data_IF_409603418798
#
_entry.id   IF_409603418798
#
_cell.length_a   1.000
_cell.length_b   1.000
_cell.length_c   1.000
_cell.angle_alpha   90.00
_cell.angle_beta   90.00
_cell.angle_gamma   90.00
#
_symmetry.space_group_name_H-M   'P 1'
#
loop_
_entity.id
_entity.type
_entity.pdbx_description
1 polymer ?
#
# COMPACT_ATOMS: atom_id res chain seq x y z
N UNK A 1 41.25 -9.09 -50.52
CA UNK A 1 39.76 -7.94 -49.95
C UNK A 1 38.76 -8.49 -50.63
N UNK A 2 37.59 -9.18 -49.86
CA UNK A 2 37.38 -8.17 -48.33
C UNK A 2 35.91 -9.24 -47.61
N UNK A 3 36.13 -10.72 -47.05
CA UNK A 3 34.81 -11.29 -46.64
C UNK A 3 34.77 -12.16 -45.52
N UNK A 4 35.70 -11.42 -44.68
CA UNK A 4 35.71 -11.95 -43.13
C UNK A 4 34.86 -11.25 -42.15
N UNK A 5 34.01 -10.05 -42.49
CA UNK A 5 33.40 -9.28 -41.27
C UNK A 5 32.05 -9.73 -40.87
N UNK A 6 31.19 -10.14 -42.40
CA UNK A 6 29.94 -10.12 -42.03
C UNK A 6 29.52 -11.39 -40.63
N UNK A 7 30.46 -12.33 -40.65
CA UNK A 7 29.91 -13.81 -39.91
C UNK A 7 30.11 -13.50 -38.55
N UNK A 8 30.82 -12.55 -37.78
CA UNK A 8 31.01 -12.05 -37.20
C UNK A 8 30.40 -11.08 -35.97
N UNK A 9 29.65 -10.35 -37.14
CA UNK A 9 28.82 -9.54 -36.20
C UNK A 9 26.73 -10.46 -36.28
N UNK A 10 27.11 -11.14 -37.07
CA UNK A 10 25.59 -12.35 -36.63
C UNK A 10 25.54 -13.13 -35.43
N UNK A 11 26.48 -13.81 -34.96
CA UNK A 11 26.86 -14.69 -33.67
C UNK A 11 27.00 -13.44 -32.79
N UNK A 12 27.44 -12.18 -32.45
CA UNK A 12 27.11 -11.48 -31.57
C UNK A 12 25.87 -10.80 -31.33
N UNK A 13 25.07 -10.72 -32.54
CA UNK A 13 22.98 -9.92 -32.20
C UNK A 13 22.87 -11.02 -31.66
N UNK A 14 22.68 -12.74 -31.94
CA UNK A 14 21.75 -13.66 -31.19
C UNK A 14 22.24 -13.87 -29.76
N UNK A 15 23.71 -13.19 -29.48
CA UNK A 15 23.66 -12.94 -28.10
C UNK A 15 23.44 -11.76 -27.24
N UNK A 16 22.97 -11.03 -27.81
CA UNK A 16 22.73 -9.56 -27.87
C UNK A 16 21.42 -9.47 -27.20
N UNK A 17 20.39 -10.38 -28.27
CA UNK A 17 18.67 -10.69 -28.15
C UNK A 17 18.47 -11.32 -27.16
N UNK A 18 19.31 -12.33 -26.90
CA UNK A 18 18.98 -13.34 -25.61
C UNK A 18 18.83 -12.53 -24.13
N UNK A 19 19.59 -11.49 -23.80
CA UNK A 19 19.58 -10.53 -22.43
C UNK A 19 18.53 -9.45 -22.51
N UNK A 20 17.89 -9.41 -23.29
CA UNK A 20 17.24 -8.27 -23.43
C UNK A 20 15.23 -8.89 -22.92
N UNK A 21 15.37 -10.31 -22.18
CA UNK A 21 14.17 -10.75 -21.54
C UNK A 21 13.93 -10.94 -20.07
N UNK A 22 15.34 -10.75 -19.16
CA UNK A 22 15.30 -11.18 -18.01
C UNK A 22 14.88 -9.48 -17.51
N UNK A 23 13.22 -9.47 -17.08
CA UNK A 23 13.14 -8.48 -16.25
C UNK A 23 13.23 -9.35 -14.37
N UNK A 24 13.89 -8.50 -14.25
CA UNK A 24 14.09 -8.87 -12.84
C UNK A 24 13.78 -9.40 -11.99
N UNK A 25 12.99 -10.38 -11.28
CA UNK A 25 11.95 -10.40 -10.20
C UNK A 25 12.05 -9.67 -9.39
N UNK A 26 11.58 -8.45 -8.94
CA UNK A 26 11.63 -7.53 -7.88
C UNK A 26 10.66 -8.42 -6.57
N UNK A 27 9.90 -9.66 -6.81
CA UNK A 27 9.12 -10.33 -6.45
C UNK A 27 9.65 -11.20 -5.71
N UNK A 28 11.00 -11.12 -5.47
CA UNK A 28 12.19 -12.21 -4.81
C UNK A 28 12.53 -12.06 -3.56
N UNK A 29 11.84 -11.47 -2.48
CA UNK A 29 12.45 -10.73 -1.20
C UNK A 29 10.84 -11.16 -0.76
N UNK A 30 10.55 -12.30 0.35
CA UNK A 30 9.89 -13.26 1.08
C UNK A 30 9.69 -11.87 2.44
N UNK A 31 9.99 -11.45 2.88
CA UNK A 31 9.63 -9.92 3.63
C UNK A 31 8.98 -8.74 3.37
N UNK A 32 9.69 -8.58 2.03
CA UNK A 32 8.31 -7.74 1.12
C UNK A 32 7.13 -7.91 1.27
N UNK A 33 6.72 -9.62 0.31
CA UNK A 33 5.71 -9.80 0.57
C UNK A 33 4.85 -9.72 1.88
N UNK A 34 5.92 -9.91 2.53
CA UNK A 34 5.00 -10.48 3.88
C UNK A 34 4.53 -8.90 4.43
N UNK A 35 5.50 -8.08 3.93
CA UNK A 35 5.14 -6.51 4.50
C UNK A 35 4.09 -6.20 3.88
N UNK A 36 3.30 -6.23 2.71
CA UNK A 36 2.22 -6.22 1.59
C UNK A 36 1.29 -6.87 2.50
N UNK A 37 1.09 -8.16 2.70
CA UNK A 37 -0.02 -8.89 3.46
C UNK A 37 -0.07 -8.52 4.50
N UNK A 38 0.74 -8.18 5.07
CA UNK A 38 0.63 -7.45 6.86
C UNK A 38 -0.27 -6.01 6.71
N UNK A 39 0.76 -4.95 5.88
CA UNK A 39 -0.55 -4.17 4.61
C UNK A 39 -1.87 -4.19 5.01
N UNK A 40 -2.12 -5.18 3.96
CA UNK A 40 -3.99 -5.50 3.67
C UNK A 40 -4.17 -5.79 4.85
N UNK A 41 -4.04 -6.76 5.53
CA UNK A 41 -4.37 -7.45 6.58
C UNK A 41 -4.85 -5.82 7.89
N UNK A 42 -3.81 -4.79 7.92
CA UNK A 42 -4.09 -3.62 8.98
C UNK A 42 -5.32 -2.90 8.44
N UNK A 43 -5.35 -2.72 6.60
CA UNK A 43 -6.05 -2.02 5.72
C UNK A 43 -7.27 -2.26 5.88
N UNK A 44 -7.89 -3.66 6.46
CA UNK A 44 -9.09 -4.40 6.56
C UNK A 44 -9.27 -4.13 7.71
N UNK A 45 -8.63 -4.42 8.85
CA UNK A 45 -8.48 -4.21 10.05
C UNK A 45 -9.30 -2.96 10.19
N UNK A 46 -8.85 -1.77 9.72
CA UNK A 46 -9.20 -0.29 10.40
C UNK A 46 -10.64 -0.23 9.56
N UNK A 47 -10.90 -0.87 8.63
CA UNK A 47 -12.31 -0.69 7.97
C UNK A 47 -13.23 -0.93 8.55
N UNK A 48 -13.25 -2.57 9.71
CA UNK A 48 -13.75 -3.32 10.46
C UNK A 48 -14.03 -2.63 11.89
N UNK A 49 -12.86 -1.89 12.01
CA UNK A 49 -13.21 -0.56 13.30
C UNK A 49 -13.41 0.38 12.73
N UNK A 50 -13.44 1.07 11.90
CA UNK A 50 -14.41 2.35 11.84
C UNK A 50 -15.94 1.73 11.37
N UNK A 51 -16.08 0.50 10.79
CA UNK A 51 -17.44 0.45 10.90
C UNK A 51 -18.22 0.05 12.12
N UNK A 52 -17.16 -0.67 12.77
CA UNK A 52 -17.96 -0.91 14.41
C UNK A 52 -18.26 0.64 15.42
N UNK A 53 -17.15 1.10 15.09
CA UNK A 53 -17.07 2.22 15.85
C UNK A 53 -18.34 3.53 15.18
N UNK A 54 -18.67 3.26 14.01
CA UNK A 54 -19.93 3.42 13.47
C UNK A 54 -20.84 3.25 13.73
N UNK A 55 -21.68 1.73 14.01
CA UNK A 55 -22.14 1.11 14.83
C UNK A 55 -22.81 1.41 16.16
N UNK A 56 -21.15 1.53 16.97
CA UNK A 56 -21.33 2.03 18.45
C UNK A 56 -21.54 3.62 18.79
N UNK A 57 -21.37 4.41 17.18
CA UNK A 57 -21.78 5.77 17.80
C UNK A 57 -23.30 6.67 18.00
N UNK A 58 -23.81 7.13 18.67
CA UNK A 58 -24.81 7.61 18.59
C UNK A 58 -25.81 7.55 19.36
N UNK A 59 -27.78 7.80 19.15
CA UNK A 59 -27.95 7.61 19.53
C UNK A 59 -29.56 7.38 18.17
N UNK A 60 -29.92 5.78 18.81
CA UNK A 60 -30.72 5.25 17.88
C UNK A 60 -30.34 4.70 16.81
N UNK A 61 -31.11 3.43 16.24
CA UNK A 61 -30.68 2.89 14.58
C UNK A 61 -30.64 3.62 13.83
N UNK A 62 -31.32 4.20 13.65
CA UNK A 62 -30.78 4.91 12.22
C UNK A 62 -29.93 5.97 12.18
N UNK A 63 -29.00 6.33 13.22
CA UNK A 63 -27.76 6.89 13.18
C UNK A 63 -26.68 5.77 13.35
N UNK A 64 -26.81 4.93 13.82
CA UNK A 64 -26.15 3.46 13.77
C UNK A 64 -26.08 3.05 12.60
N UNK A 65 -27.20 3.29 11.98
CA UNK A 65 -26.92 2.70 10.37
C UNK A 65 -25.98 3.62 9.15
N UNK A 66 -26.56 4.76 9.90
CA UNK A 66 -26.10 6.10 8.92
C UNK A 66 -24.35 5.87 9.25
N UNK A 67 -23.69 6.16 10.25
CA UNK A 67 -22.34 6.30 10.88
C UNK A 67 -21.81 4.87 10.45
N UNK A 68 -22.25 3.84 10.98
CA UNK A 68 -21.83 2.59 11.08
C UNK A 68 -21.88 2.37 9.35
N UNK A 69 -22.59 2.45 8.32
CA UNK A 69 -22.17 2.38 6.94
C UNK A 69 -21.40 3.37 6.11
N UNK A 70 -21.92 4.46 7.14
CA UNK A 70 -20.96 5.94 6.31
C UNK A 70 -19.57 6.27 6.83
N UNK A 71 -19.25 5.55 7.55
CA UNK A 71 -17.96 5.95 8.24
C UNK A 71 -16.82 4.57 7.08
N UNK A 72 -17.33 3.80 6.75
CA UNK A 72 -16.45 2.86 6.11
C UNK A 72 -16.69 3.36 4.48
N UNK A 73 -17.27 3.52 3.84
CA UNK A 73 -18.23 4.04 2.59
C UNK A 73 -17.09 5.09 2.21
N UNK A 74 -17.28 6.14 3.30
CA UNK A 74 -16.21 7.16 3.02
C UNK A 74 -14.90 7.15 3.11
N UNK A 75 -14.11 5.97 4.17
CA UNK A 75 -12.85 5.52 4.04
C UNK A 75 -12.79 4.80 2.34
N UNK A 76 -13.39 4.23 1.97
CA UNK A 76 -13.22 3.18 1.01
C UNK A 76 -13.71 3.89 -0.19
N UNK A 77 -14.45 5.41 -0.64
CA UNK A 77 -14.46 6.26 -1.60
C UNK A 77 -13.09 7.18 -1.74
N UNK A 78 -12.72 7.61 -0.50
CA UNK A 78 -11.05 8.60 -0.33
C UNK A 78 -10.26 7.54 -0.76
N UNK A 79 -9.90 6.41 -0.28
CA UNK A 79 -9.14 5.35 -0.34
C UNK A 79 -8.94 5.05 -2.10
N UNK A 80 -10.13 4.65 -2.98
CA UNK A 80 -10.28 4.57 -4.06
C UNK A 80 -9.78 5.52 -4.85
N UNK A 81 -10.05 6.58 -4.16
CA UNK A 81 -9.45 7.65 -5.54
C UNK A 81 -8.57 8.63 -5.52
N UNK A 82 -7.86 8.05 -3.95
CA UNK A 82 -6.25 8.68 -3.66
C UNK A 82 -5.17 8.08 -3.99
N UNK A 83 -5.25 6.57 -3.33
CA UNK A 83 -4.75 6.01 -2.61
C UNK A 83 -4.01 4.62 -3.35
N UNK A 84 -5.39 3.97 -3.84
CA UNK A 84 -5.84 3.12 -4.59
C UNK A 84 -4.51 2.51 -5.87
N UNK A 85 -3.85 1.26 -6.23
CA UNK A 85 -3.33 0.97 -6.95
C UNK A 85 -3.56 1.81 -8.88
N UNK A 86 -4.75 1.74 -9.14
CA UNK A 86 -5.53 2.55 -9.88
C UNK A 86 -6.20 3.85 -9.25
N UNK A 87 -5.79 4.56 -8.62
CA UNK A 87 -6.46 5.98 -8.13
C UNK A 87 -6.61 6.83 -9.06
N UNK A 88 -8.05 7.38 -9.36
CA UNK A 88 -8.87 7.91 -10.35
C UNK A 88 -7.64 9.48 -10.52
N UNK A 89 -7.55 9.66 -8.88
CA UNK A 89 -6.95 11.01 -8.71
C UNK A 89 -4.87 11.00 -8.51
N UNK A 90 -4.33 10.73 -8.89
CA UNK A 90 -2.91 10.59 -9.33
C UNK A 90 -2.12 11.68 -8.13
N UNK A 91 -2.05 11.38 -7.27
CA UNK A 91 -1.07 12.32 -5.77
C UNK A 91 0.14 12.06 -5.90
N UNK A 92 1.21 13.06 -5.48
CA UNK A 92 2.34 12.81 -4.89
C UNK A 92 2.56 11.60 -3.69
N UNK A 93 3.33 10.78 -3.82
CA UNK A 93 3.53 9.96 -2.51
C UNK A 93 3.17 10.27 -0.93
N UNK A 94 3.17 11.65 -0.37
CA UNK A 94 2.90 12.19 0.33
C UNK A 94 1.58 12.79 1.11
N UNK A 95 0.68 12.74 -0.77
CA UNK A 95 -1.12 12.85 -0.15
C UNK A 95 -1.19 11.27 -0.49
N UNK A 96 -0.67 10.56 -0.84
CA UNK A 96 -0.91 8.94 -0.33
C UNK A 96 -1.14 8.42 0.84
N UNK A 97 0.02 8.99 1.38
CA UNK A 97 0.49 9.14 2.91
C UNK A 97 -0.34 9.32 3.93
N UNK A 98 -0.91 10.73 3.94
CA UNK A 98 -1.63 11.45 4.44
C UNK A 98 -3.15 10.58 4.15
N UNK A 99 -4.05 9.84 2.77
CA UNK A 99 -5.46 9.29 2.89
C UNK A 99 -4.61 8.03 3.91
N UNK A 100 -4.02 7.32 3.51
CA UNK A 100 -3.79 6.05 4.11
C UNK A 100 -3.95 6.43 5.98
N UNK A 101 -3.09 7.73 6.29
CA UNK A 101 -3.50 8.32 8.03
C UNK A 101 -4.44 8.62 8.37
N UNK A 102 -5.30 9.18 7.53
CA UNK A 102 -6.65 9.33 7.81
C UNK A 102 -7.50 8.08 7.81
N UNK A 103 -7.33 7.03 7.24
CA UNK A 103 -8.28 5.85 7.03
C UNK A 103 -7.60 5.15 8.43
N UNK A 104 -6.41 4.86 8.19
CA UNK A 104 -5.86 3.61 9.29
C UNK A 104 -5.90 4.60 10.38
N UNK A 105 -5.78 5.67 10.91
CA UNK A 105 -5.70 6.39 12.18
C UNK A 105 -7.16 6.70 12.33
N UNK A 106 -8.10 6.56 11.68
CA UNK A 106 -9.69 6.58 12.06
C UNK A 106 -10.18 5.30 12.58
N UNK A 107 -9.10 4.23 11.63
CA UNK A 107 -9.83 2.83 12.36
C UNK A 107 -9.08 2.80 13.50
N UNK A 108 -7.66 2.91 14.30
CA UNK A 108 -7.24 2.94 15.25
C UNK A 108 -8.16 3.96 16.45
N UNK A 109 -8.43 5.07 16.10
CA UNK A 109 -9.83 5.93 16.86
C UNK A 109 -10.68 5.43 17.18
N UNK A 110 -11.58 4.29 16.39
CA UNK A 110 -12.72 4.10 16.63
C UNK A 110 -12.22 2.57 17.66
N UNK A 111 -11.46 2.22 17.38
CA UNK A 111 -10.99 1.08 18.65
C UNK A 111 -10.70 1.46 19.61
N UNK A 112 -9.90 2.41 20.19
CA UNK A 112 -9.98 3.37 20.81
C UNK A 112 -11.60 3.65 21.76
N UNK A 113 -12.36 4.49 20.78
CA UNK A 113 -13.14 4.82 21.23
C UNK A 113 -14.35 3.71 21.44
N UNK A 114 -13.98 2.10 20.92
CA UNK A 114 -14.96 0.81 21.79
C UNK A 114 -14.56 0.72 22.75
N UNK A 115 -13.48 1.48 23.47
CA UNK A 115 -12.82 0.95 24.97
C UNK A 115 -11.74 -0.21 24.69
N UNK A 116 -11.00 -0.56 23.69
CA UNK A 116 -9.69 -1.30 22.88
C UNK A 116 -8.32 -0.36 22.80
N UNK A 117 -8.05 0.06 23.93
CA UNK A 117 -7.08 1.38 23.69
C UNK A 117 -5.75 0.74 23.77
N UNK A 118 -5.17 -0.62 23.85
CA UNK A 118 -4.20 -1.11 24.14
C UNK A 118 -4.13 -2.11 22.41
N UNK A 119 -5.48 -2.23 22.10
CA UNK A 119 -5.06 -2.58 20.65
C UNK A 119 -5.18 -1.29 19.56
N UNK A 120 -5.84 -0.93 19.92
CA UNK A 120 -5.60 1.15 18.60
C UNK A 120 -3.97 1.28 19.17
N UNK A 121 -3.59 1.04 19.76
CA UNK A 121 -1.64 1.57 20.44
C UNK A 121 -0.86 0.49 19.50
N UNK A 122 -1.27 -0.84 19.51
CA UNK A 122 -0.39 -1.58 18.63
C UNK A 122 -0.92 -1.40 17.11
N UNK A 123 -2.13 -1.28 16.79
CA UNK A 123 -2.37 -0.62 15.25
C UNK A 123 -1.39 0.47 14.81
N UNK A 124 -1.71 1.50 15.81
CA UNK A 124 -0.62 2.51 15.41
C UNK A 124 0.98 2.43 15.02
N UNK A 125 1.33 1.47 15.78
CA UNK A 125 2.56 1.33 15.64
C UNK A 125 3.12 0.39 15.13
N UNK A 126 2.11 -0.35 14.57
CA UNK A 126 2.48 -1.74 12.99
C UNK A 126 2.22 -0.41 11.91
N UNK A 127 1.51 -0.17 12.05
CA UNK A 127 0.87 1.46 10.52
C UNK A 127 2.23 1.83 10.35
N UNK A 128 2.72 2.39 11.34
CA UNK A 128 4.13 3.18 11.64
C UNK A 128 5.45 2.46 11.03
N UNK A 129 5.48 1.41 11.80
CA UNK A 129 6.44 0.49 11.40
C UNK A 129 6.20 -0.04 9.85
N UNK A 130 4.87 -0.61 9.18
CA UNK A 130 4.84 -0.74 8.15
C UNK A 130 5.23 0.19 6.77
N UNK A 131 4.73 1.33 7.31
CA UNK A 131 4.69 2.43 6.29
C UNK A 131 6.47 2.98 6.24
N UNK A 132 6.89 2.91 7.23
CA UNK A 132 8.29 3.73 7.46
C UNK A 132 9.30 2.45 7.04
N UNK A 133 9.09 1.04 6.59
CA UNK A 133 9.95 -0.12 6.18
C UNK A 133 9.15 0.12 4.62
N UNK A 134 8.37 0.44 4.42
CA UNK A 134 7.82 0.20 2.66
C UNK A 134 8.81 1.58 2.34
N UNK A 135 8.60 2.75 3.39
CA UNK A 135 9.35 3.89 2.38
C UNK A 135 10.86 4.11 2.90
N UNK A 136 11.32 3.29 3.17
CA UNK A 136 13.21 3.10 3.41
C UNK A 136 13.58 2.57 2.09
N UNK A 137 12.30 1.64 1.60
CA UNK A 137 13.09 0.64 0.26
C UNK A 137 12.61 1.07 -1.25
N UNK A 138 12.10 2.44 -1.00
CA UNK A 138 11.27 3.52 -2.02
C UNK A 138 12.48 4.32 -2.60
N UNK A 139 12.90 4.44 -1.56
CA UNK A 139 14.67 5.23 -1.67
C UNK A 139 16.00 5.03 -1.70
N UNK A 140 15.90 4.08 -2.33
CA UNK A 140 17.24 3.02 -2.99
C UNK A 140 17.87 4.16 -3.31
N UNK A 141 19.17 4.53 -2.81
CA UNK A 141 20.52 5.37 -3.46
C UNK A 141 20.35 4.89 -5.03
N UNK A 142 20.32 6.18 -6.00
CA UNK A 142 20.51 6.10 -7.34
C UNK A 142 21.93 5.56 -7.07
N UNK A 143 22.35 4.79 -8.09
CA UNK A 143 24.03 4.40 -8.54
C UNK A 143 24.96 5.40 -8.30
N UNK A 144 25.83 5.75 -7.62
CA UNK A 144 26.78 6.58 -8.17
C UNK A 144 27.87 6.23 -9.44
N UNK A 145 27.75 6.73 -10.22
CA UNK A 145 28.60 6.15 -11.93
C UNK A 145 30.18 7.31 -11.62
#
# INVERSE_FOLDING_TARGET
MTSSGESDGAAAQDEQHADEGAIPSMAGRPWWAANEVLAFAVELAALVFLCWWGFSTGDGPAVHLLLGIGMPAVAIVLWGTFAAPRARIRLPLAGVLVVKAVVLGGGAFGLYQVGHPVAAVVMAVVVVANTALAETFRRGPAPRE
#
